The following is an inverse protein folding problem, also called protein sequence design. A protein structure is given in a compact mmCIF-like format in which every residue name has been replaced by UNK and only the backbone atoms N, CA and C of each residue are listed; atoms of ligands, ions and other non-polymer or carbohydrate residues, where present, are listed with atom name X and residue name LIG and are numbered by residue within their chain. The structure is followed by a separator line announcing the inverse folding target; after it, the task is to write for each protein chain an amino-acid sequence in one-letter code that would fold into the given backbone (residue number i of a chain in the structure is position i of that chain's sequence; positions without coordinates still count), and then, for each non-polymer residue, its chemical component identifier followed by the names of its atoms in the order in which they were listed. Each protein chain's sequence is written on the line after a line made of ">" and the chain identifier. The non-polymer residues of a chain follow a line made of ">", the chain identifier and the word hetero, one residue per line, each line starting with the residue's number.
data_IF_400494206689
#
_entry.id   IF_400494206689
#
_cell.length_a   1.000
_cell.length_b   1.000
_cell.length_c   1.000
_cell.angle_alpha   90.00
_cell.angle_beta   90.00
_cell.angle_gamma   90.00
#
_symmetry.space_group_name_H-M   'P 1'
#
loop_
_entity.id
_entity.type
_entity.pdbx_description
1 polymer ?
#
# COMPACT_ATOMS: atom_id res chain seq x y z
N UNK A 1 2.95 -16.74 6.97
CA UNK A 1 1.73 -16.49 7.62
C UNK A 1 1.08 -15.81 7.11
N UNK A 2 -0.06 -16.30 6.58
CA UNK A 2 -1.07 -15.40 5.52
C UNK A 2 -1.67 -14.37 6.81
N UNK A 3 -1.24 -13.17 6.06
CA UNK A 3 -1.96 -12.05 7.34
C UNK A 3 -3.23 -11.96 5.77
N UNK A 4 -4.34 -11.83 6.73
CA UNK A 4 -5.58 -11.52 6.63
C UNK A 4 -5.69 -10.37 5.33
N UNK A 5 -6.04 -10.59 4.59
CA UNK A 5 -5.88 -9.77 3.21
C UNK A 5 -6.68 -8.06 3.43
N UNK A 6 -5.77 -7.26 3.31
CA UNK A 6 -6.42 -5.66 4.05
C UNK A 6 -6.77 -5.12 2.25
N UNK A 7 -7.61 -3.77 2.23
CA UNK A 7 -7.87 -3.48 1.59
C UNK A 7 -7.14 -1.74 1.78
N UNK A 8 -6.94 -1.35 0.38
CA UNK A 8 -5.76 -0.01 0.76
C UNK A 8 -7.09 0.91 0.15
N UNK A 9 -6.64 1.96 0.88
CA UNK A 9 -7.59 3.25 0.83
C UNK A 9 -6.48 4.50 0.87
N UNK A 10 -6.76 4.58 -0.53
CA UNK A 10 -5.63 6.47 -0.96
C UNK A 10 -5.80 7.44 -0.24
N UNK A 11 -5.38 8.43 0.35
CA UNK A 11 -5.79 9.10 1.07
C UNK A 11 -7.19 9.20 2.37
N UNK A 12 -6.59 8.28 2.89
CA UNK A 12 -7.79 8.11 4.05
C UNK A 12 -7.91 9.25 4.57
N UNK A 13 -7.59 10.50 5.07
CA UNK A 13 -8.31 11.57 5.46
C UNK A 13 -9.41 12.23 4.82
N UNK A 14 -9.31 11.69 4.13
CA UNK A 14 -10.69 12.55 2.61
C UNK A 14 -12.06 12.45 3.21
N UNK A 15 -12.37 13.47 2.75
CA UNK A 15 -13.84 13.16 3.11
C UNK A 15 -15.13 11.90 2.99
N UNK A 16 -14.72 11.68 1.46
CA UNK A 16 -15.01 10.23 1.50
C UNK A 16 -14.73 8.94 1.92
N UNK A 17 -13.33 8.92 1.47
CA UNK A 17 -12.67 7.91 2.04
C UNK A 17 -12.64 7.57 3.25
N UNK A 18 -12.36 8.56 3.96
CA UNK A 18 -12.66 8.21 5.64
C UNK A 18 -14.12 7.44 6.28
N UNK A 19 -15.08 7.70 5.64
CA UNK A 19 -16.11 6.89 5.31
C UNK A 19 -15.90 5.63 4.67
N UNK A 20 -14.99 5.36 3.69
CA UNK A 20 -14.86 4.02 3.08
C UNK A 20 -14.44 3.25 3.93
N UNK A 21 -13.02 3.77 4.90
CA UNK A 21 -12.44 3.10 5.84
C UNK A 21 -13.60 2.84 7.01
N UNK A 22 -14.30 3.93 7.62
CA UNK A 22 -14.90 3.57 8.78
C UNK A 22 -15.98 2.12 8.31
N UNK A 23 -16.87 2.12 7.25
CA UNK A 23 -17.58 1.26 6.80
C UNK A 23 -16.87 -0.21 6.63
N UNK A 24 -15.71 -0.34 6.09
CA UNK A 24 -14.80 -1.07 5.89
C UNK A 24 -14.54 -1.91 7.36
N UNK A 25 -13.78 -1.08 8.41
CA UNK A 25 -13.40 -1.75 9.62
C UNK A 25 -14.78 -1.86 10.57
N UNK A 26 -15.96 -1.51 10.21
CA UNK A 26 -17.08 -1.87 10.49
C UNK A 26 -17.75 -3.35 10.30
N UNK A 27 -17.17 -4.03 9.02
CA UNK A 27 -17.55 -4.78 8.32
C UNK A 27 -16.47 -6.05 8.69
N UNK A 28 -15.62 -5.71 9.36
CA UNK A 28 -14.54 -6.50 10.40
C UNK A 28 -13.18 -6.62 9.19
N UNK A 29 -12.95 -5.61 8.02
CA UNK A 29 -11.67 -5.40 7.22
C UNK A 29 -10.50 -5.10 8.11
N UNK A 30 -9.28 -5.75 7.61
CA UNK A 30 -8.05 -4.83 7.57
C UNK A 30 -8.40 -3.59 6.64
N UNK A 31 -7.80 -2.46 7.19
CA UNK A 31 -7.72 -1.57 6.34
C UNK A 31 -6.62 -0.91 6.51
N UNK A 32 -5.84 -0.81 4.98
CA UNK A 32 -4.59 -0.20 4.94
C UNK A 32 -4.98 1.48 4.80
N UNK A 33 -4.67 2.34 5.24
CA UNK A 33 -5.00 3.88 4.65
C UNK A 33 -4.06 4.56 4.97
N UNK A 34 -3.74 5.35 3.47
CA UNK A 34 -2.58 5.80 3.03
C UNK A 34 -3.22 7.72 3.12
N UNK A 35 -2.00 8.32 4.13
CA UNK A 35 -2.38 10.11 3.85
C UNK A 35 -0.80 10.86 3.69
N UNK A 36 -0.83 12.41 3.72
CA UNK A 36 0.46 12.67 3.54
C UNK A 36 1.13 12.97 4.92
N UNK A 37 0.67 12.56 5.76
CA UNK A 37 1.52 11.88 7.00
C UNK A 37 0.58 11.63 8.15
N UNK A 38 1.04 10.34 8.34
CA UNK A 38 0.72 9.97 9.53
C UNK A 38 0.92 10.09 10.94
N UNK A 39 1.81 10.77 11.32
CA UNK A 39 1.69 11.69 12.62
C UNK A 39 1.23 12.68 12.68
N UNK A 40 0.64 12.93 11.81
CA UNK A 40 0.12 14.32 12.21
C UNK A 40 -1.71 13.91 12.51
N UNK A 41 -1.85 14.66 13.80
CA UNK A 41 -3.31 14.59 14.47
C UNK A 41 -4.37 15.10 13.56
N UNK A 42 -4.12 16.04 13.14
CA UNK A 42 -5.22 16.78 12.48
C UNK A 42 -5.79 15.78 11.38
N UNK A 43 -5.00 15.04 9.76
CA UNK A 43 -5.06 14.32 9.32
C UNK A 43 -5.68 12.83 10.00
N UNK A 44 -5.70 12.47 11.48
CA UNK A 44 -5.39 10.92 11.84
C UNK A 44 -6.32 10.56 12.64
N UNK A 45 -6.14 12.17 13.26
CA UNK A 45 -7.25 11.57 14.86
C UNK A 45 -8.64 10.97 14.57
N UNK A 46 -9.25 11.86 13.54
CA UNK A 46 -10.63 11.79 13.21
C UNK A 46 -10.68 9.47 12.79
N UNK A 47 -9.34 9.14 11.67
CA UNK A 47 -9.42 8.14 11.55
C UNK A 47 -9.29 6.99 12.43
N UNK A 48 -8.05 7.48 13.49
CA UNK A 48 -7.77 6.91 14.53
C UNK A 48 -9.12 6.33 15.63
N UNK A 49 -9.92 7.15 15.67
CA UNK A 49 -11.14 7.39 16.50
C UNK A 49 -12.35 6.62 16.13
N UNK A 50 -11.90 5.53 15.01
CA UNK A 50 -12.85 5.12 14.72
C UNK A 50 -13.25 3.37 15.17
N UNK A 51 -14.34 3.00 15.48
CA UNK A 51 -14.21 1.97 16.18
C UNK A 51 -13.62 -0.10 15.02
N UNK A 52 -12.84 0.10 16.42
CA UNK A 52 -11.88 -1.32 15.52
C UNK A 52 -10.86 -0.54 14.72
N UNK A 53 -10.28 0.42 14.63
CA UNK A 53 -9.70 1.45 13.99
C UNK A 53 -8.17 0.60 14.73
N UNK A 54 -7.81 0.50 16.18
CA UNK A 54 -6.65 0.29 16.84
C UNK A 54 -6.29 -1.15 16.37
N UNK A 55 -7.28 -1.97 16.06
CA UNK A 55 -6.87 -3.61 15.83
C UNK A 55 -6.35 -3.41 14.20
N UNK A 56 -7.88 -2.90 13.56
CA UNK A 56 -7.63 -3.20 11.69
C UNK A 56 -7.35 -2.11 11.17
N UNK A 57 -6.99 -0.83 11.71
CA UNK A 57 -6.40 0.14 10.51
C UNK A 57 -4.53 0.36 10.79
N UNK A 58 -4.34 0.52 9.47
CA UNK A 58 -2.55 0.91 9.62
C UNK A 58 -2.82 2.11 8.93
N UNK A 59 -2.03 3.15 8.96
CA UNK A 59 -2.08 4.33 8.44
C UNK A 59 -0.69 4.60 8.07
N UNK A 60 -0.66 4.89 6.57
CA UNK A 60 0.66 4.64 5.83
C UNK A 60 0.90 6.56 5.32
N UNK A 61 2.31 7.16 5.50
CA UNK A 61 2.47 8.28 5.32
C UNK A 61 2.81 8.11 3.69
N UNK A 62 2.08 8.32 2.52
CA UNK A 62 2.43 8.30 1.38
C UNK A 62 2.11 9.80 0.46
N UNK A 63 2.75 9.68 -0.95
CA UNK A 63 2.86 10.99 -1.01
C UNK A 63 2.41 10.72 -2.84
N UNK A 64 2.08 10.96 -3.68
CA UNK A 64 1.02 10.93 -5.12
C UNK A 64 2.40 11.55 -6.02
N UNK A 65 3.44 12.13 -5.67
CA UNK A 65 4.77 12.78 -6.42
C UNK A 65 5.65 12.13 -6.27
N UNK A 66 5.78 10.64 -5.39
CA UNK A 66 7.35 10.41 -4.72
C UNK A 66 6.98 8.53 -4.78
N UNK A 67 8.08 8.48 -5.74
CA UNK A 67 7.63 7.27 -6.49
C UNK A 67 7.99 6.05 -5.16
N UNK A 68 7.44 4.68 -5.21
CA UNK A 68 7.59 3.86 -4.05
C UNK A 68 6.94 4.40 -3.04
N UNK A 69 5.94 5.53 -2.88
CA UNK A 69 5.64 5.92 -1.00
C UNK A 69 4.51 4.94 -1.13
N UNK A 70 3.89 4.56 -2.05
CA UNK A 70 2.66 3.18 -1.68
C UNK A 70 2.81 1.97 -1.35
N UNK A 71 4.45 1.75 -1.79
CA UNK A 71 4.68 0.33 -1.37
C UNK A 71 4.18 -0.61 -0.43
N UNK A 72 4.81 -0.05 0.65
CA UNK A 72 4.35 -0.58 2.01
C UNK A 72 3.30 -0.75 2.42
N UNK A 73 2.23 0.56 2.00
CA UNK A 73 0.97 0.26 2.09
C UNK A 73 -0.45 -0.37 1.54
N UNK A 74 0.44 -1.20 0.23
CA UNK A 74 -0.24 -2.03 -0.74
C UNK A 74 0.64 -3.30 -0.24
N UNK A 75 1.55 -3.35 0.33
CA UNK A 75 2.53 -4.65 0.17
C UNK A 75 1.30 -5.68 1.76
N UNK A 76 1.48 -6.47 1.17
CA UNK A 76 -0.16 -7.98 2.00
C UNK A 76 -1.58 -7.06 1.70
N UNK A 77 -2.08 -6.04 1.00
CA UNK A 77 -3.24 -6.15 0.31
C UNK A 77 -3.30 -6.79 -0.85
N UNK A 78 -5.15 -7.69 -0.89
CA UNK A 78 -5.43 -8.50 -1.76
C UNK A 78 -5.44 -7.90 -3.32
N UNK A 79 -5.05 -7.18 -3.83
CA UNK A 79 -5.38 -7.18 -5.28
C UNK A 79 -6.52 -8.58 -5.94
N UNK A 80 -7.35 -8.14 -6.46
CA UNK A 80 -8.98 -9.48 -6.71
C UNK A 80 -7.47 -10.06 -8.20
N UNK A 81 -7.88 -11.37 -7.98
CA UNK A 81 -7.18 -12.09 -9.00
C UNK A 81 -7.79 -12.30 -9.84
N UNK A 82 -7.48 -11.48 -11.10
CA UNK A 82 -8.19 -11.01 -12.22
C UNK A 82 -8.03 -9.67 -13.09
N UNK A 83 -7.61 -8.70 -12.18
CA UNK A 83 -7.03 -7.42 -12.88
C UNK A 83 -5.49 -7.19 -12.64
N UNK A 84 -5.19 -8.05 -14.16
CA UNK A 84 -3.65 -7.99 -14.54
C UNK A 84 -4.29 -6.89 -15.85
N UNK A 85 -3.65 -5.72 -15.33
CA UNK A 85 -3.47 -4.71 -15.97
C UNK A 85 -2.75 -5.28 -17.60
N UNK A 86 -3.61 -5.59 -18.52
CA UNK A 86 -3.15 -5.61 -19.82
C UNK A 86 -1.94 -4.33 -20.35
N UNK A 87 -0.89 -4.64 -19.99
CA UNK A 87 0.13 -3.83 -20.23
C UNK A 87 2.03 -4.41 -19.60
N UNK A 88 1.93 -5.13 -20.14
CA UNK A 88 3.42 -6.04 -19.63
C UNK A 88 3.59 -7.20 -18.53
N UNK A 89 4.10 -8.29 -19.30
CA UNK A 89 4.39 -9.17 -18.57
C UNK A 89 5.10 -8.77 -17.45
N UNK A 90 5.52 -8.64 -16.65
CA UNK A 90 6.03 -8.36 -15.09
C UNK A 90 5.21 -8.92 -13.88
N UNK A 91 5.97 -10.04 -13.68
CA UNK A 91 5.34 -11.08 -12.38
C UNK A 91 5.90 -9.62 -11.41
N UNK A 92 4.96 -9.61 -10.77
CA UNK A 92 5.22 -8.65 -9.55
C UNK A 92 5.34 -9.62 -8.67
N UNK A 93 6.77 -9.29 -7.93
CA UNK A 93 7.51 -10.26 -6.96
C UNK A 93 7.85 -9.06 -6.20
N UNK A 94 7.11 -9.00 -4.93
CA UNK A 94 7.23 -8.67 -3.52
C UNK A 94 9.07 -8.41 -3.36
N UNK A 95 9.34 -7.31 -3.27
CA UNK A 95 10.88 -7.31 -3.24
C UNK A 95 11.56 -7.69 -1.46
N UNK A 96 11.83 -9.13 -1.42
CA UNK A 96 12.13 -8.81 -0.21
C UNK A 96 13.29 -8.00 0.37
N UNK A 97 13.13 -7.30 1.56
CA UNK A 97 14.33 -6.42 2.15
C UNK A 97 15.08 -7.52 2.95
N UNK A 98 16.39 -8.19 1.99
CA UNK A 98 17.17 -8.36 2.46
C UNK A 98 18.37 -7.39 2.58
N UNK A 99 18.76 -6.91 4.16
CA UNK A 99 20.49 -6.74 4.92
C UNK A 99 21.11 -6.82 3.39
N UNK A 100 21.48 -5.92 3.19
CA UNK A 100 23.15 -5.51 3.23
C UNK A 100 24.16 -3.98 2.37
N UNK A 101 24.74 -3.37 3.32
CA UNK A 101 25.76 -2.39 3.12
C UNK A 101 26.22 -2.61 2.18
N UNK A 102 26.43 -1.20 1.85
CA UNK A 102 27.66 -0.97 1.02
C UNK A 102 27.71 -0.66 -0.76
N UNK A 103 28.15 0.78 -1.29
CA UNK A 103 28.49 0.16 -2.10
C UNK A 103 27.52 0.76 -3.41
N UNK A 104 27.03 2.37 -3.87
CA UNK A 104 27.50 2.82 -5.31
C UNK A 104 26.51 2.78 -6.58
N UNK A 105 26.31 4.01 -6.80
CA UNK A 105 25.35 3.97 -8.11
C UNK A 105 23.91 3.43 -8.61
N UNK A 106 23.27 4.33 -8.47
CA UNK A 106 22.23 4.18 -9.21
C UNK A 106 22.50 4.81 -10.70
N UNK A 107 21.88 5.08 -11.94
CA UNK A 107 20.84 4.27 -12.25
C UNK A 107 21.09 3.90 -13.87
N UNK A 108 20.07 3.21 -14.18
CA UNK A 108 19.53 2.80 -15.86
C UNK A 108 19.60 1.64 -16.73
N UNK A 109 18.77 0.99 -16.88
CA UNK A 109 18.48 -0.17 -18.20
C UNK A 109 18.18 -1.21 -17.18
N UNK A 110 16.40 -1.40 -18.05
CA UNK A 110 15.75 -3.03 -17.99
C UNK A 110 16.32 -3.60 -19.35
N UNK A 111 17.32 -4.75 -19.13
CA UNK A 111 17.46 -5.68 -19.99
C UNK A 111 16.27 -6.55 -20.53
N UNK A 112 15.41 -6.17 -21.55
CA UNK A 112 14.64 -7.28 -22.00
C UNK A 112 15.06 -8.83 -22.87
N UNK A 113 14.85 -9.23 -22.01
CA UNK A 113 16.03 -11.06 -22.62
C UNK A 113 14.61 -11.72 -24.01
N UNK A 114 15.20 -10.97 -24.91
CA UNK A 114 14.95 -11.65 -26.19
C UNK A 114 15.35 -13.13 -26.15
N UNK A 115 14.28 -14.24 -25.56
CA UNK A 115 14.49 -15.93 -26.05
C UNK A 115 13.51 -15.91 -27.21
N UNK A 116 14.37 -16.41 -28.27
CA UNK A 116 13.90 -16.96 -29.37
C UNK A 116 14.10 -18.59 -29.36
N UNK A 117 12.69 -18.86 -29.68
CA UNK A 117 12.60 -20.21 -30.67
C UNK A 117 11.48 -20.25 -30.97
#
# INVERSE_FOLDING_TARGET
>A
MDNPAAVCVTGASGFIASHIVRVGLERGYRVHGTVRDAKSAESTAHLRSLPGAAERLRLFSAELLKQGSYDEAVAGCKVPRGLALAGGQGSWRPRESGDQASGGRHPQRATVLHQGS
#
